data_IF_513565021267
#
_entry.id   IF_513565021267
#
_cell.length_a   1.000
_cell.length_b   1.000
_cell.length_c   1.000
_cell.angle_alpha   90.00
_cell.angle_beta   90.00
_cell.angle_gamma   90.00
#
_symmetry.space_group_name_H-M   'P 1'
#
loop_
_entity.id
_entity.type
_entity.pdbx_description
1 polymer ?
#
# COMPACT_ATOMS: atom_id res chain seq x y z
N UNK A 1 21.91 -2.94 10.50
CA UNK A 1 20.41 -2.77 10.57
C UNK A 1 20.12 -2.45 9.31
N UNK A 2 18.87 -1.98 9.11
CA UNK A 2 17.89 -1.31 8.04
C UNK A 2 18.51 0.36 7.78
N UNK A 3 18.78 0.93 6.96
CA UNK A 3 18.74 2.26 6.78
C UNK A 3 17.35 3.28 7.09
N UNK A 4 17.59 4.20 8.20
CA UNK A 4 15.91 4.76 7.94
C UNK A 4 15.91 6.09 7.75
N UNK A 5 14.92 7.00 7.09
CA UNK A 5 15.10 8.13 6.73
C UNK A 5 14.31 8.86 7.10
N UNK A 6 13.86 9.97 7.24
CA UNK A 6 12.33 10.80 8.16
C UNK A 6 12.50 12.25 7.18
N UNK A 7 11.33 12.25 6.70
CA UNK A 7 11.13 13.23 5.38
C UNK A 7 9.73 13.99 6.64
N UNK A 8 10.07 15.23 7.28
CA UNK A 8 9.23 16.29 8.02
C UNK A 8 8.49 16.60 7.41
N UNK A 9 7.12 16.55 7.98
CA UNK A 9 5.77 17.09 7.60
C UNK A 9 5.96 18.56 7.39
N UNK A 10 7.15 19.52 8.26
CA UNK A 10 7.17 20.80 7.89
C UNK A 10 7.84 21.18 6.24
N UNK A 11 8.13 20.26 5.38
CA UNK A 11 8.01 20.37 3.91
C UNK A 11 6.77 20.55 3.45
N UNK A 12 5.56 20.03 4.32
CA UNK A 12 4.66 20.15 3.21
C UNK A 12 3.86 21.51 2.85
N UNK A 13 4.51 22.23 3.84
CA UNK A 13 3.32 23.52 3.31
C UNK A 13 3.89 24.37 2.73
N UNK A 14 5.09 23.82 1.19
CA UNK A 14 5.65 24.36 0.51
C UNK A 14 5.26 23.01 -0.78
N UNK A 15 4.19 23.28 -1.26
CA UNK A 15 3.55 22.74 -2.23
C UNK A 15 3.80 21.03 -2.43
N UNK A 16 3.35 19.79 -2.84
CA UNK A 16 3.51 18.80 -2.06
C UNK A 16 5.03 18.11 -3.17
N UNK A 17 5.35 19.14 -4.58
CA UNK A 17 6.52 18.70 -5.29
C UNK A 17 8.32 18.59 -4.29
N UNK A 18 7.75 19.08 -2.92
CA UNK A 18 8.81 18.90 -2.26
C UNK A 18 9.34 17.32 -1.39
N UNK A 19 8.26 17.07 -1.15
CA UNK A 19 8.13 15.75 -0.29
C UNK A 19 8.32 14.64 -1.66
N UNK A 20 7.78 14.81 -2.92
CA UNK A 20 8.13 13.80 -3.75
C UNK A 20 9.71 14.25 -4.59
N UNK A 21 10.09 15.38 -4.47
CA UNK A 21 11.24 15.50 -5.02
C UNK A 21 12.60 14.69 -3.74
N UNK A 22 12.44 14.80 -2.74
CA UNK A 22 12.91 14.33 -1.83
C UNK A 22 13.10 13.04 -1.35
N UNK A 23 11.93 12.58 -1.72
CA UNK A 23 12.06 10.99 -1.25
C UNK A 23 12.62 10.32 -2.54
N UNK A 24 12.36 10.84 -4.04
CA UNK A 24 12.94 10.46 -4.85
C UNK A 24 14.44 10.45 -4.78
N UNK A 25 15.23 11.93 -4.37
CA UNK A 25 16.18 11.45 -3.95
C UNK A 25 17.09 10.51 -3.21
N UNK A 26 16.58 10.17 -2.26
CA UNK A 26 16.39 9.17 -1.11
C UNK A 26 16.00 7.61 -1.42
N UNK A 27 15.37 7.59 -2.58
CA UNK A 27 15.28 6.37 -3.34
C UNK A 27 16.54 6.63 -4.09
N UNK A 28 16.60 7.23 -4.82
CA UNK A 28 18.09 6.73 -5.30
C UNK A 28 19.06 6.62 -5.26
N UNK A 29 19.01 7.48 -3.78
CA UNK A 29 20.58 7.30 -3.18
C UNK A 29 20.56 5.66 -2.86
N UNK A 30 20.13 5.17 -2.47
CA UNK A 30 19.98 3.48 -1.63
C UNK A 30 19.90 2.65 -2.72
N UNK A 31 19.44 3.50 -4.09
CA UNK A 31 19.47 2.37 -5.82
C UNK A 31 17.86 1.62 -5.81
N UNK A 32 17.05 1.76 -4.75
CA UNK A 32 15.37 1.44 -4.64
C UNK A 32 15.17 1.07 -5.74
N UNK A 33 14.81 -0.57 -5.89
CA UNK A 33 13.68 -1.22 -7.10
C UNK A 33 12.73 -1.57 -6.79
N UNK A 34 12.33 -1.67 -5.79
CA UNK A 34 10.71 -1.63 -5.14
C UNK A 34 10.43 -0.97 -4.20
N UNK A 35 9.33 -0.07 -3.75
CA UNK A 35 8.73 0.64 -3.22
C UNK A 35 7.34 -0.15 -2.43
N UNK A 36 7.56 -0.04 -0.92
CA UNK A 36 6.54 -0.87 -0.75
C UNK A 36 5.55 0.10 0.39
N UNK A 37 4.21 0.31 -0.05
CA UNK A 37 3.76 1.49 0.39
C UNK A 37 2.96 0.45 1.84
N UNK A 38 2.97 1.26 2.89
CA UNK A 38 2.33 0.88 4.41
C UNK A 38 1.75 1.69 5.40
N UNK A 39 0.79 1.62 4.89
CA UNK A 39 0.14 2.98 6.37
C UNK A 39 0.17 4.10 5.25
N UNK A 40 0.37 4.28 4.42
CA UNK A 40 1.08 5.64 3.13
C UNK A 40 -0.21 6.61 2.84
N UNK A 41 -0.27 7.43 3.31
CA UNK A 41 -1.55 8.23 3.20
C UNK A 41 -1.71 9.43 2.79
N UNK A 42 -0.56 9.23 1.25
CA UNK A 42 -0.98 10.27 0.86
C UNK A 42 -0.86 10.40 -0.63
N UNK A 43 -1.26 11.18 -1.53
CA UNK A 43 -2.06 10.82 -3.07
C UNK A 43 -0.93 11.25 -3.38
N UNK A 44 0.12 10.15 -4.50
CA UNK A 44 1.56 10.15 -5.14
C UNK A 44 1.12 10.95 -6.32
N UNK A 45 1.84 12.17 -7.13
CA UNK A 45 1.45 12.16 -8.73
C UNK A 45 2.16 11.00 -9.33
N UNK A 46 1.45 11.30 -10.26
CA UNK A 46 1.73 10.86 -11.83
C UNK A 46 2.48 10.75 -12.43
N UNK A 47 3.42 11.82 -12.28
CA UNK A 47 4.75 12.27 -12.50
C UNK A 47 5.83 10.67 -11.95
N UNK A 48 5.57 10.83 -10.38
CA UNK A 48 6.27 9.98 -9.86
C UNK A 48 5.90 8.63 -9.80
N UNK A 49 4.68 8.27 -10.06
CA UNK A 49 4.02 6.91 -10.45
C UNK A 49 4.41 6.63 -11.53
N UNK A 50 4.86 7.29 -12.74
CA UNK A 50 5.58 6.87 -13.73
C UNK A 50 7.04 6.95 -13.56
N UNK A 51 7.83 7.47 -12.74
CA UNK A 51 8.94 7.09 -12.55
C UNK A 51 9.33 5.61 -12.08
N UNK A 52 8.29 4.94 -11.12
CA UNK A 52 8.61 3.94 -10.99
C UNK A 52 7.40 2.83 -10.49
N UNK A 53 7.25 2.90 -12.57
CA UNK A 53 5.84 2.24 -12.98
C UNK A 53 5.89 1.01 -12.49
N UNK A 54 4.88 -0.11 -11.99
CA UNK A 54 5.21 -1.33 -12.11
C UNK A 54 6.03 -1.88 -10.88
N UNK A 55 6.69 -1.03 -10.03
CA UNK A 55 7.36 -1.29 -8.75
C UNK A 55 6.81 -0.50 -7.48
N UNK A 56 5.99 0.14 -7.51
CA UNK A 56 5.14 0.30 -6.45
C UNK A 56 4.31 -0.64 -5.82
N UNK A 57 4.31 -1.20 -5.02
CA UNK A 57 3.27 -1.90 -4.06
C UNK A 57 2.66 -1.35 -3.05
N UNK A 58 1.43 -1.46 -2.85
CA UNK A 58 0.42 -1.52 -1.81
C UNK A 58 -0.29 -2.11 -0.90
N UNK A 59 -0.24 -1.83 0.35
CA UNK A 59 -1.55 -2.87 0.96
C UNK A 59 -2.52 -2.29 1.65
N UNK A 60 -4.06 -2.63 1.15
CA UNK A 60 -4.89 -1.83 1.58
C UNK A 60 -5.75 -2.65 2.24
N UNK A 61 -6.42 -2.09 3.32
CA UNK A 61 -7.25 -2.37 4.05
C UNK A 61 -8.89 -2.96 3.51
N UNK A 62 -8.93 -3.47 2.67
CA UNK A 62 -10.41 -4.27 2.16
C UNK A 62 -9.82 -5.00 0.70
N UNK A 63 -11.06 -5.50 0.48
CA UNK A 63 -11.22 -7.08 -0.40
C UNK A 63 -11.60 -6.07 -1.58
N UNK A 64 -10.44 -5.16 -1.99
CA UNK A 64 -10.79 -4.93 -3.96
C UNK A 64 -11.48 -4.92 -4.66
N UNK A 65 -12.23 -4.57 -5.37
CA UNK A 65 -12.27 -3.17 -5.73
C UNK A 65 -13.40 -2.46 -4.73
N UNK A 66 -13.91 -3.47 -3.99
CA UNK A 66 -14.80 -2.90 -2.25
C UNK A 66 -13.53 -1.71 -1.28
N UNK A 67 -14.30 -1.10 -1.29
CA UNK A 67 -14.18 0.29 -0.29
C UNK A 67 -12.58 0.74 -0.70
N UNK A 68 -12.18 1.58 -1.69
CA UNK A 68 -10.87 2.07 -2.44
C UNK A 68 -11.01 3.70 -0.88
N UNK A 69 -10.05 3.72 -0.86
CA UNK A 69 -9.77 5.04 -0.10
C UNK A 69 -10.06 4.85 1.29
N UNK A 70 -10.78 5.42 2.42
CA UNK A 70 -10.22 5.33 3.60
C UNK A 70 -12.02 4.56 4.43
N UNK A 71 -11.62 4.42 5.76
CA UNK A 71 -12.16 4.32 6.75
C UNK A 71 -13.18 2.71 6.15
N UNK A 72 -12.01 1.79 5.26
CA UNK A 72 -12.70 0.38 4.86
C UNK A 72 -13.31 -0.17 5.77
N UNK A 73 -12.83 -0.19 7.42
CA UNK A 73 -13.59 -1.08 8.21
C UNK A 73 -14.91 -0.42 8.71
N UNK A 74 -14.64 0.23 9.05
CA UNK A 74 -16.26 1.38 9.57
C UNK A 74 -17.05 1.11 8.31
N UNK A 75 -16.82 1.44 6.70
CA UNK A 75 -17.44 1.19 5.82
C UNK A 75 -18.29 -0.21 5.98
N UNK A 76 -17.60 -1.64 5.91
CA UNK A 76 -17.82 -3.27 5.79
C UNK A 76 -18.72 -3.36 6.87
N UNK A 77 -18.16 -2.59 7.96
CA UNK A 77 -19.25 -3.18 9.47
C UNK A 77 -20.87 -2.38 9.07
N UNK A 78 -20.78 -1.45 8.50
CA UNK A 78 -21.83 -0.41 8.47
C UNK A 78 -22.76 -0.92 7.19
N UNK A 79 -22.04 -1.51 6.41
CA UNK A 79 -22.69 -2.45 4.90
C UNK A 79 -23.38 -3.79 5.78
N UNK A 80 -22.87 -4.46 6.66
CA UNK A 80 -23.44 -5.55 7.02
C UNK A 80 -22.47 -6.45 6.30
N UNK A 81 -21.54 -6.27 5.72
CA UNK A 81 -20.73 -7.20 5.14
C UNK A 81 -20.32 -8.64 5.55
N UNK A 82 -20.24 -9.67 4.85
CA UNK A 82 -20.16 -10.97 5.74
C UNK A 82 -18.30 -11.32 5.61
N UNK A 83 -17.73 -10.62 5.04
CA UNK A 83 -16.17 -10.65 4.50
C UNK A 83 -16.00 -9.52 4.65
N UNK A 84 -14.40 -9.15 4.99
CA UNK A 84 -13.63 -7.91 4.90
C UNK A 84 -12.13 -8.70 4.64
N UNK A 85 -11.12 -8.07 3.99
CA UNK A 85 -10.06 -8.68 4.12
C UNK A 85 -8.83 -7.18 4.03
N UNK A 86 -7.70 -7.65 3.42
CA UNK A 86 -6.65 -6.86 2.67
C UNK A 86 -6.42 -7.18 1.48
N UNK A 87 -6.05 -6.22 0.36
CA UNK A 87 -5.18 -6.61 -0.85
C UNK A 87 -3.87 -5.71 -1.12
N UNK A 88 -2.72 -6.60 -1.80
CA UNK A 88 -1.87 -5.97 -2.03
C UNK A 88 -1.77 -5.72 -3.83
N UNK A 89 -1.68 -5.14 -4.34
CA UNK A 89 -2.05 -3.72 -5.56
C UNK A 89 -1.08 -3.42 -5.75
N UNK A 90 -0.64 -3.27 -6.87
CA UNK A 90 0.65 -2.20 -7.82
C UNK A 90 -0.48 -0.81 -7.99
N UNK A 91 0.35 0.15 -7.35
CA UNK A 91 0.25 1.61 -7.29
C UNK A 91 -0.25 2.17 -9.08
N UNK A 92 -1.30 2.85 -9.02
CA UNK A 92 -1.15 3.57 -10.69
C UNK A 92 -2.16 4.72 -10.38
N UNK A 93 -2.09 5.52 -11.38
CA UNK A 93 -2.68 6.66 -11.52
C UNK A 93 -3.92 7.29 -10.50
N UNK A 94 -4.69 5.71 -10.96
CA UNK A 94 -5.94 5.64 -10.02
C UNK A 94 -6.03 4.94 -8.66
N UNK A 95 -6.57 6.42 -8.14
CA UNK A 95 -6.90 5.72 -6.15
C UNK A 95 -6.79 4.24 -6.16
N UNK A 96 -6.39 3.49 -5.71
CA UNK A 96 -6.54 2.08 -5.17
C UNK A 96 -7.21 0.87 -6.48
N UNK A 97 -6.62 1.33 -7.43
CA UNK A 97 -7.10 0.45 -9.00
C UNK A 97 -6.34 0.11 -9.69
N UNK A 98 -5.03 -0.02 -9.39
CA UNK A 98 -4.46 -0.72 -9.17
C UNK A 98 -4.45 -2.26 -9.93
N UNK A 99 -3.37 -3.41 -10.82
CA UNK A 99 -3.05 -5.09 -10.75
C UNK A 99 -3.55 -5.70 -9.36
N UNK A 100 -4.24 -6.31 -9.17
CA UNK A 100 -4.89 -6.99 -7.75
C UNK A 100 -3.37 -7.98 -7.70
N UNK A 101 -2.86 -8.33 -6.62
CA UNK A 101 -1.51 -9.29 -7.04
C UNK A 101 -1.47 -10.23 -5.72
N UNK A 102 -2.56 -9.87 -5.22
CA UNK A 102 -2.78 -10.97 -3.97
C UNK A 102 -4.01 -10.31 -2.70
N UNK A 103 -5.00 -11.07 -2.46
CA UNK A 103 -6.15 -10.87 -1.19
C UNK A 103 -5.56 -12.09 -0.26
N UNK A 104 -6.38 -11.39 1.05
CA UNK A 104 -6.70 -12.17 2.20
C UNK A 104 -8.03 -12.25 3.12
N UNK A 105 -8.89 -13.15 2.98
CA UNK A 105 -9.95 -12.87 3.97
C UNK A 105 -10.24 -12.93 4.96
N UNK A 106 -11.19 -11.85 5.78
CA UNK A 106 -11.57 -12.38 6.77
C UNK A 106 -12.73 -12.60 6.93
N UNK A 107 -13.54 -13.04 8.28
CA UNK A 107 -14.93 -12.98 8.20
C UNK A 107 -15.50 -12.39 9.40
N UNK A 108 -16.55 -11.23 9.00
CA UNK A 108 -16.92 -10.49 10.02
C UNK A 108 -17.92 -10.61 10.78
N UNK A 109 -17.66 -10.96 11.69
CA UNK A 109 -18.57 -11.54 13.36
C UNK A 109 -19.91 -10.44 13.62
N UNK A 110 -21.01 -10.53 13.83
CA UNK A 110 -22.21 -9.95 14.35
C UNK A 110 -21.73 -8.76 15.59
N UNK A 111 -20.58 -9.15 16.30
CA UNK A 111 -19.99 -8.76 17.04
C UNK A 111 -18.62 -7.33 16.83
N UNK A 112 -18.38 -7.42 15.35
CA UNK A 112 -17.22 -6.84 14.57
C UNK A 112 -17.49 -5.14 15.09
N UNK A 113 -16.75 -4.57 15.50
CA UNK A 113 -16.65 -3.00 15.16
C UNK A 113 -15.36 -3.02 14.41
N UNK A 114 -15.42 -1.31 13.90
CA UNK A 114 -14.64 -1.10 12.99
C UNK A 114 -13.12 -1.67 13.48
N UNK A 115 -13.00 -1.38 14.99
CA UNK A 115 -11.68 -1.71 15.64
C UNK A 115 -11.39 -2.76 15.63
N UNK A 116 -12.20 -3.89 16.21
CA UNK A 116 -11.87 -5.05 15.81
C UNK A 116 -11.57 -6.04 14.88
N UNK A 117 -12.22 -5.37 14.12
CA UNK A 117 -12.20 -5.85 12.16
C UNK A 117 -10.79 -5.22 11.39
N UNK A 118 -10.46 -4.01 12.29
CA UNK A 118 -9.28 -3.29 11.70
C UNK A 118 -7.92 -4.34 12.81
N UNK A 119 -8.24 -5.17 13.23
CA UNK A 119 -6.90 -6.11 14.19
C UNK A 119 -7.26 -7.39 13.56
N UNK A 120 -8.10 -7.85 12.98
CA UNK A 120 -8.36 -8.81 12.45
C UNK A 120 -7.65 -8.78 11.17
N UNK A 121 -7.64 -8.12 10.53
CA UNK A 121 -7.68 -7.80 8.76
C UNK A 121 -5.62 -7.08 8.84
N UNK A 122 -5.20 -6.37 10.15
CA UNK A 122 -3.63 -6.13 10.24
C UNK A 122 -2.87 -7.49 10.68
N UNK A 123 -3.43 -8.24 10.74
CA UNK A 123 -3.13 -10.05 11.27
C UNK A 123 -2.53 -10.48 9.50
N UNK A 124 -3.85 -10.15 8.60
CA UNK A 124 -4.09 -10.77 7.58
C UNK A 124 -2.73 -9.95 6.67
N UNK A 125 -2.51 -8.55 6.84
CA UNK A 125 -1.66 -7.92 6.13
C UNK A 125 0.12 -7.87 6.57
N UNK A 126 0.02 -8.13 7.87
CA UNK A 126 1.38 -8.97 8.21
C UNK A 126 2.00 -10.49 7.73
N UNK A 127 0.81 -10.93 7.45
CA UNK A 127 1.37 -12.19 6.19
C UNK A 127 1.29 -12.44 5.17
N UNK A 128 0.35 -11.56 4.42
CA UNK A 128 0.11 -11.12 3.01
C UNK A 128 0.93 -10.69 2.86
N UNK A 129 1.42 -9.24 2.98
CA UNK A 129 2.46 -8.43 2.20
C UNK A 129 4.45 -8.98 2.57
N UNK A 130 4.64 -9.18 3.07
CA UNK A 130 5.87 -10.17 2.92
C UNK A 130 5.78 -11.18 2.04
N UNK A 131 4.63 -12.21 2.39
CA UNK A 131 4.72 -13.28 0.80
C UNK A 131 4.61 -12.72 -0.67
N UNK A 132 3.86 -11.57 -1.19
CA UNK A 132 3.76 -10.85 -2.26
C UNK A 132 5.01 -10.43 -2.77
N UNK A 133 6.02 -9.43 -2.08
CA UNK A 133 6.65 -8.66 -2.04
C UNK A 133 8.17 -10.17 -2.27
N UNK A 134 7.98 -11.02 -1.50
CA UNK A 134 9.11 -12.05 -1.97
C UNK A 134 8.98 -12.61 -2.95
N UNK A 135 7.19 -13.28 -3.88
CA UNK A 135 7.65 -13.45 -5.14
C UNK A 135 7.60 -12.58 -5.81
N UNK A 136 7.42 -11.07 -6.28
CA UNK A 136 7.46 -9.85 -6.36
C UNK A 136 8.38 -9.81 -6.56
N UNK A 137 9.64 -9.55 -5.97
CA UNK A 137 10.88 -9.87 -6.29
C UNK A 137 11.39 -10.66 -7.22
N UNK A 138 11.15 -11.83 -6.95
CA UNK A 138 11.96 -12.93 -7.78
C UNK A 138 11.18 -12.35 -9.34
N UNK A 139 9.87 -12.33 -9.65
CA UNK A 139 9.83 -11.87 -11.19
C UNK A 139 9.96 -10.57 -11.46
N UNK A 140 10.65 -9.39 -10.49
CA UNK A 140 10.88 -8.73 -11.17
C UNK A 140 12.81 -8.64 -11.59
N UNK A 141 13.32 -9.52 -10.76
CA UNK A 141 14.84 -10.04 -11.36
C UNK A 141 15.14 -10.29 -12.32
N UNK A 142 13.92 -11.22 -13.20
CA UNK A 142 13.78 -11.71 -14.79
C UNK A 142 13.58 -10.54 -15.48
N UNK A 143 13.39 -9.02 -15.26
CA UNK A 143 13.04 -8.03 -15.91
C UNK A 143 14.05 -6.91 -16.12
N UNK A 144 14.74 -7.10 -14.50
CA UNK A 144 15.92 -5.66 -14.60
C UNK A 144 16.88 -6.68 -14.68
N UNK A 145 17.97 -6.03 -15.23
CA UNK A 145 19.36 -6.96 -15.25
C UNK A 145 20.21 -6.15 -13.97
N UNK A 146 20.01 -6.61 -12.84
CA UNK A 146 20.55 -6.62 -11.74
C UNK A 146 22.43 -7.03 -12.32
#
# INVERSE_FOLDING_TARGET
>A
GIPTEIINENFEKSNGSNFEAKLKEILNRYEVKIICLAGFMRILSKDFIELFEGRILNIHPSLLPKYKGLNTHARAVAANDKFSGCSVHLVTAELDGGPILAQSQVTIEKTDTAETLSSKVLKEEHLLYPKVLLNFSYQIKGTLNF
#
